data_IF_164682391398
#
_entry.id   IF_164682391398
#
_cell.length_a   1.000
_cell.length_b   1.000
_cell.length_c   1.000
_cell.angle_alpha   90.00
_cell.angle_beta   90.00
_cell.angle_gamma   90.00
#
_symmetry.space_group_name_H-M   'P 1'
#
loop_
_entity.id
_entity.type
_entity.pdbx_description
1 polymer ?
#
# COMPACT_ATOMS: atom_id res chain seq x y z
N UNK A 1 -18.69 19.92 -4.33
CA UNK A 1 -17.93 20.99 -3.38
C UNK A 1 -17.84 20.45 -2.50
N UNK A 2 -16.13 20.24 -2.33
CA UNK A 2 -15.27 19.66 -1.12
C UNK A 2 -14.90 20.32 -0.14
N UNK A 3 -15.56 20.00 1.18
CA UNK A 3 -15.06 20.89 2.30
C UNK A 3 -13.48 20.16 2.99
N UNK A 4 -12.26 20.92 2.92
CA UNK A 4 -11.07 19.96 3.66
C UNK A 4 -10.73 20.84 4.78
N UNK A 5 -10.88 20.36 5.68
CA UNK A 5 -10.94 20.37 6.67
C UNK A 5 -8.96 20.68 7.28
N UNK A 6 -8.53 22.01 7.55
CA UNK A 6 -7.61 22.08 7.91
C UNK A 6 -6.93 22.17 9.12
N UNK A 7 -6.33 20.82 9.07
CA UNK A 7 -5.16 20.69 10.66
C UNK A 7 -3.91 21.16 10.42
N UNK A 8 -3.17 22.01 11.18
CA UNK A 8 -2.19 22.37 11.58
C UNK A 8 -1.43 22.03 12.01
N UNK A 9 -0.68 20.66 12.34
CA UNK A 9 0.05 19.83 13.28
C UNK A 9 1.14 21.14 13.55
N UNK A 10 1.27 21.68 14.98
CA UNK A 10 2.92 22.50 15.24
C UNK A 10 3.98 21.67 15.51
N UNK A 11 4.30 21.03 14.59
CA UNK A 11 5.61 20.68 15.28
C UNK A 11 6.79 21.47 14.98
N UNK A 12 7.66 22.33 16.02
CA UNK A 12 8.48 22.71 15.83
C UNK A 12 9.88 22.11 16.10
N UNK A 13 10.20 21.54 15.35
CA UNK A 13 11.52 21.11 15.17
C UNK A 13 12.64 22.38 14.74
N UNK A 14 13.52 22.89 15.87
CA UNK A 14 14.67 23.39 15.71
C UNK A 14 14.91 24.08 14.19
N UNK A 15 14.01 25.27 13.71
CA UNK A 15 14.77 26.49 12.91
C UNK A 15 14.40 25.95 11.14
N UNK A 16 13.44 25.01 10.94
CA UNK A 16 12.74 24.35 9.72
C UNK A 16 11.94 25.18 9.23
N UNK A 17 11.74 25.28 7.77
CA UNK A 17 10.25 26.05 6.99
C UNK A 17 9.24 25.03 7.41
N UNK A 18 7.71 25.50 7.72
CA UNK A 18 7.09 24.56 8.28
C UNK A 18 6.47 24.22 6.57
N UNK A 19 6.39 23.21 6.74
CA UNK A 19 5.34 22.86 5.52
C UNK A 19 4.09 21.99 5.88
N UNK A 20 3.13 22.32 6.01
CA UNK A 20 1.79 22.33 5.56
C UNK A 20 0.96 21.34 4.71
N UNK A 21 1.16 19.52 5.44
CA UNK A 21 1.12 18.64 3.99
C UNK A 21 -1.26 18.58 4.37
N UNK A 22 -2.04 18.85 3.74
CA UNK A 22 -3.30 18.08 3.89
C UNK A 22 -3.77 17.28 4.03
N UNK A 23 -4.81 17.10 5.20
CA UNK A 23 -5.12 15.92 5.81
C UNK A 23 -6.63 15.44 5.28
N UNK A 24 -7.00 14.47 4.46
CA UNK A 24 -7.79 13.72 4.02
C UNK A 24 -8.74 13.33 4.88
N UNK A 25 -9.91 12.99 5.38
CA UNK A 25 -10.59 12.45 5.93
C UNK A 25 -11.87 11.91 5.15
N UNK A 26 -12.21 10.44 5.98
CA UNK A 26 -12.63 9.69 4.98
C UNK A 26 -13.89 10.13 4.28
N UNK A 27 -14.40 10.73 5.05
CA UNK A 27 -15.58 11.49 4.69
C UNK A 27 -16.13 12.84 3.69
N UNK A 28 -14.78 13.17 3.22
CA UNK A 28 -14.88 13.89 2.43
C UNK A 28 -14.89 13.86 1.01
N UNK A 29 -15.13 12.25 0.68
CA UNK A 29 -14.99 12.18 -0.58
C UNK A 29 -16.47 10.87 -1.00
N UNK A 30 -16.69 11.28 -2.01
CA UNK A 30 -17.89 10.47 -2.72
C UNK A 30 -17.73 9.19 -3.33
N UNK A 31 -18.13 7.98 -2.25
CA UNK A 31 -18.20 6.86 -3.00
C UNK A 31 -19.12 6.37 -3.60
N UNK A 32 -18.67 5.43 -4.87
CA UNK A 32 -19.90 5.09 -5.84
C UNK A 32 -19.78 3.14 -5.05
N UNK A 33 -20.81 2.65 -5.45
CA UNK A 33 -20.79 1.58 -5.75
C UNK A 33 -19.75 0.58 -5.81
N UNK A 34 -19.68 -0.81 -5.52
CA UNK A 34 -18.44 -1.95 -6.09
C UNK A 34 -19.21 -2.57 -7.39
N UNK A 35 -18.58 -2.42 -8.49
CA UNK A 35 -19.68 -2.76 -9.30
C UNK A 35 -19.95 -4.46 -10.12
N UNK A 36 -18.88 -5.17 -9.16
CA UNK A 36 -18.98 -6.54 -9.36
C UNK A 36 -17.73 -7.06 -8.20
N UNK A 37 -18.31 -8.09 -8.14
CA UNK A 37 -17.32 -9.24 -7.02
C UNK A 37 -16.01 -9.17 -7.26
N UNK A 38 -15.57 -9.23 -8.93
CA UNK A 38 -13.85 -9.01 -9.22
C UNK A 38 -13.40 -7.87 -8.42
N UNK A 39 -13.76 -6.52 -8.64
CA UNK A 39 -13.10 -5.64 -8.00
C UNK A 39 -14.02 -5.36 -6.59
N UNK A 40 -14.84 -6.23 -5.69
CA UNK A 40 -14.72 -6.04 -4.55
C UNK A 40 -13.34 -6.76 -3.97
N UNK A 41 -13.30 -7.76 -4.51
CA UNK A 41 -12.15 -8.91 -3.72
C UNK A 41 -10.61 -8.09 -4.20
N UNK A 42 -10.35 -7.46 -5.35
CA UNK A 42 -9.27 -6.73 -5.26
C UNK A 42 -8.91 -5.74 -3.89
N UNK A 43 -10.70 -4.72 -4.03
CA UNK A 43 -10.38 -4.00 -2.93
C UNK A 43 -9.96 -4.72 -1.26
N UNK A 44 -10.69 -5.72 -0.99
CA UNK A 44 -10.41 -6.43 -0.12
C UNK A 44 -8.90 -6.67 0.28
N UNK A 45 -8.44 -7.65 -0.97
CA UNK A 45 -7.11 -7.95 -1.20
C UNK A 45 -6.01 -6.35 -1.00
N UNK A 46 -6.34 -5.62 -1.52
CA UNK A 46 -5.55 -4.46 -1.40
C UNK A 46 -5.52 -3.67 0.41
N UNK A 47 -6.69 -3.54 0.78
CA UNK A 47 -6.92 -3.36 2.11
C UNK A 47 -6.23 -4.01 2.97
N UNK A 48 -6.02 -5.30 2.85
CA UNK A 48 -5.41 -6.20 3.41
C UNK A 48 -3.45 -5.95 3.68
N UNK A 49 -2.97 -5.27 2.72
CA UNK A 49 -1.95 -4.94 2.22
C UNK A 49 -1.55 -3.37 3.36
N UNK A 50 -2.70 -2.78 3.78
CA UNK A 50 -2.67 -1.57 4.30
C UNK A 50 -1.71 -0.35 3.84
N UNK A 51 -1.58 -0.18 2.35
CA UNK A 51 -1.30 0.57 1.55
C UNK A 51 0.59 0.96 2.34
N UNK A 52 1.18 -0.45 2.36
CA UNK A 52 2.52 -0.34 2.45
C UNK A 52 3.49 0.61 1.58
N UNK A 53 3.07 -0.04 0.46
CA UNK A 53 3.89 1.08 -0.52
C UNK A 53 3.33 1.55 -1.80
N UNK A 54 4.00 2.73 -2.27
CA UNK A 54 3.86 3.00 -3.90
C UNK A 54 4.27 2.34 -4.70
N UNK A 55 3.53 2.07 -5.92
CA UNK A 55 4.90 1.34 -7.01
C UNK A 55 4.06 1.23 -8.04
N UNK A 56 5.11 1.31 -9.14
CA UNK A 56 4.63 2.24 -11.01
C UNK A 56 4.73 0.80 -11.53
N UNK A 57 5.07 -0.42 -10.83
CA UNK A 57 5.03 -1.92 -11.40
C UNK A 57 5.67 -2.94 -10.51
N UNK A 58 5.05 -3.81 -10.24
CA UNK A 58 5.44 -4.90 -9.25
C UNK A 58 6.95 -5.21 -8.70
N UNK A 59 7.70 -5.49 -9.87
CA UNK A 59 9.08 -5.66 -9.86
C UNK A 59 9.78 -4.25 -9.52
N UNK A 60 9.36 -3.30 -8.73
CA UNK A 60 10.26 -2.26 -7.95
C UNK A 60 9.21 -2.51 -6.76
N UNK A 61 8.33 -2.88 -6.33
CA UNK A 61 8.16 -3.60 -4.88
C UNK A 61 9.72 -3.96 -4.05
N UNK A 62 10.11 -3.38 -3.08
CA UNK A 62 11.33 -3.98 -2.45
C UNK A 62 10.65 -4.80 -1.79
N UNK A 63 11.74 -5.59 -1.64
CA UNK A 63 11.85 -6.92 -0.15
C UNK A 63 10.97 -6.68 1.07
N UNK A 64 11.57 -5.67 1.10
CA UNK A 64 10.79 -5.39 3.11
C UNK A 64 9.34 -5.21 2.64
N UNK A 65 9.00 -4.16 1.80
CA UNK A 65 7.77 -4.10 1.59
C UNK A 65 6.70 -5.39 1.47
N UNK A 66 7.19 -6.00 0.42
CA UNK A 66 6.73 -7.44 -0.27
C UNK A 66 6.65 -8.32 1.35
N UNK A 67 7.20 -8.32 2.00
CA UNK A 67 7.46 -9.18 3.39
C UNK A 67 6.63 -8.40 4.24
N UNK A 68 6.37 -7.17 4.32
CA UNK A 68 5.18 -6.43 5.07
C UNK A 68 3.84 -7.11 4.79
N UNK A 69 3.32 -6.37 3.24
CA UNK A 69 2.35 -7.14 2.95
C UNK A 69 1.47 -8.42 2.60
N UNK A 70 2.87 -9.42 2.46
CA UNK A 70 2.22 -10.72 3.34
C UNK A 70 2.12 -11.28 4.40
N UNK A 71 2.46 -10.45 5.51
CA UNK A 71 2.51 -10.58 6.82
C UNK A 71 1.32 -10.11 7.12
N UNK A 72 0.97 -8.94 6.45
CA UNK A 72 -0.35 -8.05 6.62
C UNK A 72 -1.75 -9.21 6.06
N UNK A 73 -1.21 -9.60 4.87
CA UNK A 73 -2.12 -10.83 4.17
C UNK A 73 -2.60 -11.98 4.88
N UNK A 74 -1.36 -12.09 5.55
CA UNK A 74 -1.45 -13.43 6.72
C UNK A 74 -2.35 -13.46 7.65
N UNK A 75 -1.98 -12.49 8.18
CA UNK A 75 -2.97 -11.90 9.26
C UNK A 75 -4.74 -11.44 9.08
N UNK A 76 -4.28 -10.72 8.02
CA UNK A 76 -5.89 -10.66 7.93
C UNK A 76 -6.87 -12.25 7.40
N UNK A 77 -6.39 -12.43 6.85
CA UNK A 77 -6.84 -14.09 6.91
C UNK A 77 -6.58 -15.03 7.29
N UNK A 78 -6.25 -14.96 8.67
CA UNK A 78 -5.94 -15.80 9.67
C UNK A 78 -4.96 -16.96 9.07
N UNK A 79 -3.50 -16.52 8.44
CA UNK A 79 -2.86 -17.75 7.77
C UNK A 79 -1.77 -18.04 8.47
N UNK A 80 -1.07 -19.42 8.42
CA UNK A 80 0.42 -19.49 8.65
C UNK A 80 1.47 -18.49 8.01
N UNK A 81 2.65 -17.77 8.76
CA UNK A 81 3.45 -17.50 8.07
C UNK A 81 4.23 -18.33 8.11
N UNK A 82 4.96 -17.92 6.42
CA UNK A 82 5.59 -19.35 5.82
C UNK A 82 7.37 -19.08 6.16
N UNK A 83 7.47 -19.61 7.43
CA UNK A 83 8.64 -18.91 8.48
C UNK A 83 9.70 -20.40 8.05
N UNK A 84 10.61 -20.47 7.58
CA UNK A 84 11.63 -21.37 7.86
C UNK A 84 11.78 -21.81 9.21
N UNK A 85 11.73 -20.80 10.06
CA UNK A 85 12.35 -20.93 11.54
C UNK A 85 11.13 -20.57 11.87
N UNK A 86 10.23 -20.62 12.86
CA UNK A 86 9.37 -19.31 13.42
C UNK A 86 10.20 -18.64 14.81
N UNK A 87 11.75 -19.29 15.06
CA UNK A 87 12.06 -18.53 16.09
C UNK A 87 13.03 -17.47 15.36
N UNK A 88 13.49 -17.28 14.19
CA UNK A 88 14.34 -16.55 13.39
C UNK A 88 13.73 -15.13 12.57
N UNK A 89 12.31 -15.65 12.03
CA UNK A 89 11.42 -14.65 11.30
C UNK A 89 12.13 -14.75 9.57
N UNK A 90 12.51 -15.77 9.38
CA UNK A 90 13.37 -15.90 8.23
C UNK A 90 12.31 -16.67 7.19
N UNK A 91 11.60 -16.26 6.40
CA UNK A 91 10.37 -16.57 5.02
C UNK A 91 11.09 -17.46 4.06
N UNK A 92 10.66 -18.76 3.31
CA UNK A 92 11.00 -19.19 2.54
C UNK A 92 11.07 -18.07 1.34
N UNK A 93 12.33 -18.46 0.40
CA UNK A 93 12.22 -17.84 -0.55
C UNK A 93 11.45 -18.27 -1.89
N UNK A 94 10.78 -19.31 -1.79
CA UNK A 94 9.77 -19.64 -2.70
C UNK A 94 8.09 -19.33 -2.55
N UNK A 95 7.91 -19.19 -1.41
CA UNK A 95 6.48 -18.32 -0.42
C UNK A 95 6.62 -16.82 -1.23
N UNK A 96 7.90 -16.00 -0.53
CA UNK A 96 7.70 -14.68 -1.05
C UNK A 96 7.58 -14.80 -2.83
N UNK A 97 8.08 -15.52 -2.90
CA UNK A 97 8.23 -15.85 -5.01
C UNK A 97 6.74 -15.87 -5.39
N UNK A 98 6.03 -16.70 -4.95
CA UNK A 98 4.55 -17.61 -5.20
C UNK A 98 3.68 -15.69 -4.67
N UNK A 99 3.87 -15.51 -3.24
CA UNK A 99 3.09 -14.01 -2.80
C UNK A 99 3.33 -12.66 -4.23
N UNK A 100 4.61 -12.88 -4.51
CA UNK A 100 4.46 -11.87 -5.39
C UNK A 100 4.39 -11.86 -6.62
N UNK A 101 4.47 -12.85 -7.19
CA UNK A 101 4.34 -13.36 -8.69
C UNK A 101 2.56 -13.34 -8.78
N UNK A 102 1.61 -13.92 -7.23
CA UNK A 102 0.11 -13.98 -7.39
C UNK A 102 -0.21 -12.79 -7.65
N UNK A 103 0.49 -11.83 -6.84
CA UNK A 103 -1.16 -10.43 -6.68
C UNK A 103 0.28 -9.74 -7.39
N UNK A 104 1.49 -9.69 -8.02
CA UNK A 104 2.18 -8.27 -8.35
C UNK A 104 3.03 -8.55 -9.93
N UNK A 105 2.96 -10.03 -9.90
CA UNK A 105 3.46 -10.83 -11.34
C UNK A 105 4.94 -10.13 -11.21
N UNK A 106 5.24 -10.37 -10.12
CA UNK A 106 6.99 -10.09 -9.95
C UNK A 106 7.70 -11.78 -10.38
N UNK A 107 9.04 -11.80 -10.89
CA UNK A 107 9.58 -12.80 -11.40
C UNK A 107 10.45 -13.24 -10.39
N UNK A 108 11.49 -14.10 -10.52
CA UNK A 108 12.37 -14.77 -9.99
C UNK A 108 14.01 -14.37 -10.05
N UNK A 109 13.96 -13.20 -11.81
CA UNK A 109 14.46 -12.48 -11.54
C UNK A 109 14.91 -10.99 -10.65
N UNK A 110 13.61 -10.69 -10.76
CA UNK A 110 12.87 -9.18 -9.95
C UNK A 110 13.86 -9.58 -8.83
N UNK A 111 13.22 -11.01 -8.02
CA UNK A 111 13.82 -11.14 -6.42
C UNK A 111 15.16 -10.86 -6.58
N UNK A 112 15.73 -11.93 -7.50
CA UNK A 112 17.40 -12.15 -7.60
C UNK A 112 18.05 -10.68 -7.68
N UNK A 113 17.17 -9.65 -8.62
CA UNK A 113 18.22 -8.03 -8.62
C UNK A 113 17.97 -7.52 -7.24
N UNK A 114 16.80 -7.89 -6.69
CA UNK A 114 16.95 -7.13 -5.61
C UNK A 114 17.72 -7.69 -4.65
N UNK A 115 18.10 -8.85 -4.32
CA UNK A 115 18.86 -9.01 -3.48
C UNK A 115 20.44 -8.78 -3.78
N UNK A 116 20.61 -8.47 -4.97
CA UNK A 116 22.36 -8.12 -5.82
C UNK A 116 22.43 -6.45 -5.31
N UNK A 117 21.29 -5.45 -4.86
CA UNK A 117 21.12 -4.40 -4.96
C UNK A 117 21.06 -4.31 -2.47
N UNK A 118 20.44 -5.22 -2.40
CA UNK A 118 20.32 -5.43 -0.95
C UNK A 118 20.48 -6.85 -0.51
N UNK A 119 21.60 -7.51 -0.29
CA UNK A 119 22.19 -8.50 0.47
C UNK A 119 22.19 -8.71 1.83
N UNK A 120 22.00 -7.72 2.86
CA UNK A 120 20.92 -8.10 4.02
C UNK A 120 20.00 -8.57 4.61
N UNK A 121 19.23 -8.63 2.99
CA UNK A 121 17.57 -9.59 3.09
C UNK A 121 17.87 -10.89 2.70
N UNK A 122 18.98 -11.47 2.48
CA UNK A 122 18.81 -12.73 1.91
C UNK A 122 19.86 -13.54 2.86
N UNK A 123 19.27 -14.83 2.89
CA UNK A 123 20.23 -16.05 3.71
C UNK A 123 20.47 -16.90 2.88
N UNK A 124 21.21 -17.14 1.73
CA UNK A 124 22.05 -18.05 0.87
C UNK A 124 21.90 -19.57 1.92
N UNK A 125 22.15 -19.82 2.65
CA UNK A 125 22.15 -21.18 3.22
C UNK A 125 21.05 -21.70 3.41
N UNK A 126 20.13 -20.54 4.60
CA UNK A 126 18.27 -20.96 4.50
C UNK A 126 17.77 -20.63 2.81
N UNK A 127 17.85 -20.43 1.94
CA UNK A 127 17.08 -19.93 0.81
C UNK A 127 16.23 -19.33 1.45
N UNK A 128 15.93 -17.58 2.11
CA UNK A 128 15.10 -17.41 2.83
C UNK A 128 15.41 -15.58 2.99
N UNK A 129 14.30 -15.16 3.21
CA UNK A 129 14.46 -13.29 3.37
C UNK A 129 13.99 -13.36 4.76
N UNK A 130 14.79 -12.13 5.64
CA UNK A 130 14.17 -11.35 6.18
C UNK A 130 14.44 -10.11 6.82
N UNK A 131 13.09 -9.31 6.85
CA UNK A 131 12.95 -7.61 6.82
C UNK A 131 14.14 -7.46 8.69
N UNK A 132 14.87 -7.37 8.45
CA UNK A 132 15.77 -6.76 10.29
C UNK A 132 15.62 -5.61 10.34
N UNK A 133 14.42 -4.79 9.84
CA UNK A 133 14.03 -3.37 10.70
C UNK A 133 12.78 -3.54 10.94
N UNK A 134 12.37 -4.60 10.81
CA UNK A 134 11.01 -4.48 10.98
C UNK A 134 10.51 -5.42 12.34
N UNK A 135 9.73 -4.35 13.67
CA UNK A 135 9.55 -5.12 14.97
C UNK A 135 7.93 -5.69 14.49
N UNK A 136 7.62 -7.24 13.88
CA UNK A 136 6.78 -8.06 13.77
C UNK A 136 5.68 -8.12 15.33
N UNK A 137 6.05 -7.19 16.43
CA UNK A 137 5.59 -7.61 17.44
C UNK A 137 4.22 -6.40 17.80
N UNK A 138 4.09 -5.66 16.56
CA UNK A 138 2.67 -5.03 16.45
C UNK A 138 1.48 -5.69 16.67
N UNK A 139 0.70 -6.49 17.44
CA UNK A 139 -0.40 -7.25 17.21
C UNK A 139 -1.04 -5.83 16.77
N UNK A 140 -1.82 -6.75 15.72
CA UNK A 140 -2.14 -5.52 14.67
C UNK A 140 -3.94 -6.27 15.15
N UNK A 141 -4.61 -5.36 15.70
CA UNK A 141 -6.42 -5.39 15.84
C UNK A 141 -6.89 -5.81 14.36
N UNK A 142 -8.17 -7.11 14.99
CA UNK A 142 -8.63 -7.63 13.77
C UNK A 142 -9.20 -6.07 12.52
N UNK A 143 -8.82 -6.86 11.15
CA UNK A 143 -8.91 -5.60 10.47
C UNK A 143 -10.42 -6.14 9.56
N UNK A 144 -11.68 -5.25 9.84
CA UNK A 144 -12.68 -5.70 8.80
C UNK A 144 -12.32 -4.42 7.74
N UNK A 145 -11.91 -5.01 6.86
CA UNK A 145 -11.40 -4.45 5.15
C UNK A 145 -11.66 -3.82 4.47
N UNK A 146 -12.93 -4.37 4.08
CA UNK A 146 -14.45 -4.04 3.83
C UNK A 146 -14.53 -2.69 4.13
N UNK A 147 -15.16 -2.36 5.19
CA UNK A 147 -15.92 -1.15 6.07
C UNK A 147 -14.34 0.34 6.22
N UNK A 148 -13.61 0.28 5.59
CA UNK A 148 -12.47 0.48 5.46
C UNK A 148 -12.03 1.44 4.34
N UNK A 149 -12.58 0.85 3.02
CA UNK A 149 -11.81 1.20 2.05
C UNK A 149 -12.85 1.51 1.08
N UNK A 150 -12.74 2.87 0.48
CA UNK A 150 -14.01 3.54 -0.20
C UNK A 150 -12.97 3.89 -1.70
N UNK A 151 -14.59 2.92 -2.60
CA UNK A 151 -13.81 3.21 -3.96
C UNK A 151 -14.70 4.58 -4.63
N UNK A 152 -13.72 5.57 -5.30
CA UNK A 152 -14.18 7.14 -5.61
C UNK A 152 -14.91 6.99 -7.30
N UNK A 153 -13.72 6.29 -8.05
CA UNK A 153 -14.30 5.88 -9.27
C UNK A 153 -13.03 4.72 -9.99
N UNK A 154 -13.75 4.27 -10.79
CA UNK A 154 -12.85 3.32 -11.67
C UNK A 154 -13.01 3.36 -13.30
N UNK A 155 -12.14 2.57 -14.26
CA UNK A 155 -12.16 3.33 -15.65
C UNK A 155 -11.70 1.89 -16.12
N UNK A 156 -11.81 1.42 -17.08
CA UNK A 156 -11.39 0.62 -18.21
C UNK A 156 -10.55 0.72 -18.71
N UNK A 157 -9.47 0.06 -18.82
CA UNK A 157 -8.31 0.57 -19.82
C UNK A 157 -8.42 -0.68 -21.06
N UNK A 158 -8.22 0.15 -21.70
CA UNK A 158 -7.07 -0.67 -23.08
C UNK A 158 -6.19 -1.30 -22.55
N UNK A 159 -6.64 -2.96 -23.12
CA UNK A 159 -5.79 -4.49 -22.82
C UNK A 159 -6.61 -5.03 -21.70
N UNK A 160 -7.66 -4.50 -21.24
CA UNK A 160 -8.93 -5.08 -20.01
C UNK A 160 -7.70 -5.07 -18.51
N UNK A 161 -7.37 -4.05 -18.51
CA UNK A 161 -7.10 -3.89 -17.00
C UNK A 161 -8.48 -2.71 -16.40
N UNK A 162 -7.98 -2.83 -15.52
CA UNK A 162 -8.83 -1.67 -14.51
C UNK A 162 -8.09 -0.43 -13.89
N UNK A 163 -8.23 0.50 -13.61
CA UNK A 163 -7.64 1.23 -12.52
C UNK A 163 -9.12 2.22 -11.42
N UNK A 164 -8.69 1.52 -10.86
CA UNK A 164 -9.81 1.93 -9.40
C UNK A 164 -9.21 2.50 -8.41
N UNK A 165 -9.62 4.00 -8.39
CA UNK A 165 -9.36 5.33 -7.58
C UNK A 165 -10.01 5.03 -5.91
N UNK A 166 -9.24 4.68 -5.50
CA UNK A 166 -9.80 4.62 -4.04
C UNK A 166 -8.80 4.97 -2.75
N UNK A 167 -9.36 4.85 -1.62
CA UNK A 167 -9.31 5.48 -0.64
C UNK A 167 -9.26 4.59 0.78
N UNK A 168 -8.20 4.26 1.62
CA UNK A 168 -8.21 3.51 2.46
C UNK A 168 -8.40 4.24 3.94
N UNK A 169 -9.17 4.15 5.08
CA UNK A 169 -9.26 4.91 6.44
C UNK A 169 -8.14 4.50 7.14
N UNK A 170 -7.26 4.76 7.62
CA UNK A 170 -6.31 4.93 8.35
C UNK A 170 -6.94 4.03 9.72
N UNK A 171 -6.50 3.22 10.01
CA UNK A 171 -6.94 1.91 11.51
C UNK A 171 -6.54 2.89 12.53
N UNK A 172 -5.51 4.25 12.72
CA UNK A 172 -5.00 4.68 14.19
C UNK A 172 -5.60 5.91 14.43
N UNK A 173 -6.45 6.01 13.07
CA UNK A 173 -7.09 7.40 13.38
C UNK A 173 -8.39 7.37 13.97
N UNK A 174 -8.51 8.11 15.51
CA UNK A 174 -9.56 8.08 16.23
C UNK A 174 -10.51 9.27 15.17
N UNK A 175 -9.95 9.83 14.52
CA UNK A 175 -10.37 11.41 13.56
C UNK A 175 -11.53 10.60 12.71
N UNK A 176 -10.96 9.83 11.87
CA UNK A 176 -10.98 9.38 10.51
C UNK A 176 -10.55 9.85 9.26
N UNK A 177 -9.32 10.11 9.56
CA UNK A 177 -8.16 10.15 8.84
C UNK A 177 -7.93 9.12 7.39
N UNK A 178 -7.83 9.36 6.11
CA UNK A 178 -7.53 8.26 5.35
C UNK A 178 -6.35 9.08 4.59
N UNK A 179 -5.89 7.51 3.90
CA UNK A 179 -4.96 7.61 3.27
C UNK A 179 -4.94 8.34 1.95
N UNK A 180 -3.76 9.41 1.19
CA UNK A 180 -4.08 9.56 -0.15
C UNK A 180 -4.88 9.09 -1.10
N UNK A 181 -5.83 9.82 -1.74
CA UNK A 181 -6.58 8.83 -3.00
C UNK A 181 -5.22 7.83 -3.75
N UNK A 182 -5.27 6.58 -3.92
CA UNK A 182 -4.63 5.92 -4.40
C UNK A 182 -5.23 5.55 -5.89
N UNK A 183 -4.26 5.73 -7.05
CA UNK A 183 -4.91 4.94 -8.01
C UNK A 183 -4.01 3.54 -8.09
N UNK A 184 -5.07 2.20 -7.98
CA UNK A 184 -4.78 1.00 -8.46
C UNK A 184 -4.79 0.53 -9.77
N UNK A 185 -3.98 0.33 -10.46
CA UNK A 185 -4.11 -0.60 -11.64
C UNK A 185 -4.13 -2.11 -11.58
N UNK A 186 -5.35 -2.78 -11.85
CA UNK A 186 -5.69 -4.31 -11.59
C UNK A 186 -5.69 -5.30 -12.78
N UNK A 187 -5.25 -6.10 -12.96
CA UNK A 187 -5.24 -6.59 -14.19
C UNK A 187 -5.98 -7.75 -13.88
N UNK A 188 -7.24 -8.61 -14.43
CA UNK A 188 -8.07 -10.08 -13.54
C UNK A 188 -8.02 -11.11 -14.72
N UNK A 189 -7.06 -10.57 -15.95
CA UNK A 189 -6.81 -12.23 -16.78
C UNK A 189 -6.37 -13.48 -16.17
N UNK A 190 -5.51 -13.11 -15.51
CA UNK A 190 -5.21 -14.49 -14.48
C UNK A 190 -6.26 -15.34 -13.21
N UNK A 191 -7.88 -14.62 -13.80
CA UNK A 191 -8.97 -15.10 -12.91
C UNK A 191 -8.68 -14.71 -11.37
N UNK A 192 -7.72 -13.75 -11.27
CA UNK A 192 -7.56 -13.35 -9.81
C UNK A 192 -7.07 -12.24 -10.37
N UNK A 193 -6.83 -11.16 -9.04
CA UNK A 193 -6.74 -9.59 -9.09
C UNK A 193 -5.04 -9.56 -8.91
N UNK A 194 -4.30 -9.33 -10.07
CA UNK A 194 -2.74 -8.86 -10.27
C UNK A 194 -2.68 -6.99 -10.01
N UNK A 195 -2.22 -6.69 -8.75
CA UNK A 195 -1.66 -5.41 -9.08
C UNK A 195 -0.73 -4.69 -9.78
N UNK A 196 -0.60 -4.25 -10.97
CA UNK A 196 0.57 -3.67 -11.88
C UNK A 196 0.85 -2.56 -11.11
N UNK A 197 0.38 -1.57 -11.34
CA UNK A 197 0.49 -0.26 -10.25
C UNK A 197 -0.38 -0.01 -9.01
N UNK A 198 0.57 0.93 -7.93
CA UNK A 198 -0.65 1.83 -7.03
C UNK A 198 0.33 3.30 -6.73
N UNK A 199 0.26 4.19 -7.37
CA UNK A 199 0.32 5.58 -7.50
C UNK A 199 -0.54 6.58 -6.88
N UNK A 200 -0.16 7.53 -6.00
CA UNK A 200 -0.85 8.64 -5.32
C UNK A 200 -1.67 9.18 -6.53
N UNK A 201 -2.58 9.41 -6.46
CA UNK A 201 -3.69 9.77 -7.65
C UNK A 201 -3.12 11.67 -7.57
N UNK A 202 -3.35 12.54 -8.27
CA UNK A 202 -3.09 13.60 -8.51
C UNK A 202 -4.25 14.34 -7.43
N UNK A 203 -3.44 15.18 -7.11
CA UNK A 203 -4.10 15.31 -5.49
C UNK A 203 -4.60 17.28 -5.56
N UNK A 204 -3.99 17.33 -6.46
CA UNK A 204 -4.64 18.81 -7.28
C UNK A 204 -6.14 19.13 -7.75
N UNK A 205 -6.83 17.45 -8.07
CA UNK A 205 -8.25 17.82 -8.07
C UNK A 205 -8.78 17.72 -6.76
N UNK A 206 -8.36 17.75 -6.04
CA UNK A 206 -9.18 17.13 -4.53
C UNK A 206 -8.47 18.72 -3.56
N UNK A 207 -7.63 18.91 -3.78
CA UNK A 207 -7.12 20.68 -2.81
C UNK A 207 -6.35 21.63 -3.98
N UNK A 208 -6.47 22.77 -4.06
CA UNK A 208 -6.25 23.92 -4.31
C UNK A 208 -4.58 24.10 -3.27
N UNK A 209 -3.56 23.72 -3.78
CA UNK A 209 -2.27 23.86 -3.13
C UNK A 209 -2.41 25.78 -3.07
N UNK A 210 -1.98 26.00 -1.67
CA UNK A 210 -1.79 27.31 -1.82
C UNK A 210 -0.29 27.89 -2.61
N UNK A 211 -0.72 28.71 -3.46
CA UNK A 211 0.34 29.49 -3.98
C UNK A 211 1.86 28.89 -3.35
N UNK A 212 3.09 28.97 -4.13
CA UNK A 212 4.42 28.94 -3.37
C UNK A 212 4.60 30.38 -3.11
N UNK A 213 5.44 30.43 -1.29
CA UNK A 213 5.77 32.02 -1.41
C UNK A 213 6.67 32.88 -2.16
N UNK A 214 6.29 33.77 -2.55
CA UNK A 214 7.20 34.52 -3.78
C UNK A 214 8.23 34.98 -3.30
N UNK A 215 8.28 34.93 -1.43
CA UNK A 215 10.11 35.01 -1.46
C UNK A 215 10.47 34.13 -0.40
N UNK A 216 11.47 33.31 -0.46
CA UNK A 216 12.01 32.53 0.75
C UNK A 216 12.26 33.45 2.00
N UNK A 217 11.43 33.37 3.04
CA UNK A 217 11.35 33.62 4.58
C UNK A 217 12.63 33.73 5.18
N UNK A 218 13.85 34.89 5.19
CA UNK A 218 14.91 34.36 5.70
C UNK A 218 14.76 35.30 7.06
#
# INVERSE_FOLDING_TARGET
LYTIRYYTDKWTSHGGTRVEYPHFYYEDFEYIEVPNEEVREALEIWASFRNVTNFNDGANISISHLLQMMFYYCDTYGLEYPYVDASTKWVQREALLEFGAYFFGITQEDLDQQVKMRPLYYDAQRDAYCDLNYDYSYQFAEINATEKMGLIRYTENEGGTLTLEVVTKSMDSWEGYCNYPTLLTVDFSAGHPVFRSAVVADLTQYWEFPPEPEEPLF
#
